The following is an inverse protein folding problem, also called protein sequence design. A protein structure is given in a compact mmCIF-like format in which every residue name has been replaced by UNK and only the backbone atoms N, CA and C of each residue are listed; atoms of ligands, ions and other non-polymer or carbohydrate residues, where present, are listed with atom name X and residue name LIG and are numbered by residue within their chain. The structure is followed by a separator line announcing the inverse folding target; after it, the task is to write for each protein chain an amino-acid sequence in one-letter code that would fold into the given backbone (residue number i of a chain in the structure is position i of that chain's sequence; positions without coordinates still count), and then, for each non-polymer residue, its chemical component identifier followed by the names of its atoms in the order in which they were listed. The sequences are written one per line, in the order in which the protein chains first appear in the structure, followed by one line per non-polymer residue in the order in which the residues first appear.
data_IF_900584257561
#
_entry.id   IF_900584257561
#
_cell.length_a   1.000
_cell.length_b   1.000
_cell.length_c   1.000
_cell.angle_alpha   90.00
_cell.angle_beta   90.00
_cell.angle_gamma   90.00
#
_symmetry.space_group_name_H-M   'P 1'
#
loop_
_entity.id
_entity.type
_entity.pdbx_description
1 polymer ?
#
# COMPACT_ATOMS: atom_id res chain seq x y z
N UNK A 1 5.85 -8.61 -27.21
CA UNK A 1 5.89 -7.64 -25.83
C UNK A 1 7.94 -7.67 -25.95
N UNK A 2 8.52 -6.40 -25.69
CA UNK A 2 9.76 -5.88 -25.84
C UNK A 2 10.29 -5.85 -23.86
N UNK A 3 11.48 -6.59 -24.14
CA UNK A 3 12.42 -6.34 -22.75
C UNK A 3 13.62 -6.29 -23.46
N UNK A 4 14.91 -5.74 -22.02
CA UNK A 4 15.99 -5.65 -22.71
C UNK A 4 16.28 -7.27 -22.74
N UNK A 5 17.47 -7.25 -23.50
CA UNK A 5 18.23 -9.00 -23.55
C UNK A 5 19.04 -9.86 -22.30
N UNK A 6 19.15 -8.81 -21.37
CA UNK A 6 19.34 -8.81 -20.17
C UNK A 6 18.55 -9.66 -18.70
N UNK A 7 17.53 -9.06 -19.63
CA UNK A 7 16.39 -9.85 -18.58
C UNK A 7 16.65 -10.87 -18.30
N UNK A 8 16.28 -11.73 -17.06
CA UNK A 8 15.86 -13.34 -17.03
C UNK A 8 14.58 -13.31 -17.50
N UNK A 9 14.25 -14.78 -17.94
CA UNK A 9 12.88 -15.13 -18.48
C UNK A 9 11.55 -15.16 -17.06
N UNK A 10 12.66 -15.55 -15.88
CA UNK A 10 11.74 -14.97 -14.90
C UNK A 10 11.12 -13.73 -14.56
N UNK A 11 11.88 -13.16 -14.51
CA UNK A 11 11.66 -11.31 -14.31
C UNK A 11 10.40 -10.98 -15.32
N UNK A 12 11.12 -11.62 -17.25
CA UNK A 12 10.54 -11.28 -17.76
C UNK A 12 8.21 -11.80 -17.47
N UNK A 13 8.76 -12.82 -17.49
CA UNK A 13 7.40 -13.65 -16.84
C UNK A 13 6.04 -12.88 -16.15
N UNK A 14 6.93 -12.37 -14.86
CA UNK A 14 6.72 -11.63 -13.60
C UNK A 14 5.59 -10.42 -13.93
N UNK A 15 7.19 -9.55 -14.66
CA UNK A 15 6.46 -8.83 -15.18
C UNK A 15 5.07 -8.69 -16.47
N UNK A 16 5.03 -9.17 -17.35
CA UNK A 16 4.02 -9.69 -18.09
C UNK A 16 2.60 -9.86 -17.81
N UNK A 17 2.88 -10.93 -17.00
CA UNK A 17 1.27 -11.69 -15.93
C UNK A 17 0.74 -10.46 -15.14
N UNK A 18 1.89 -10.08 -14.22
CA UNK A 18 1.43 -9.38 -13.14
C UNK A 18 1.15 -7.42 -13.37
N UNK A 19 2.07 -7.07 -14.07
CA UNK A 19 1.93 -5.63 -14.20
C UNK A 19 1.36 -5.18 -15.95
N UNK A 20 1.42 -5.89 -16.59
CA UNK A 20 0.68 -5.38 -18.44
C UNK A 20 -0.45 -5.95 -18.34
N UNK A 21 -1.08 -7.01 -17.64
CA UNK A 21 -2.17 -6.83 -17.04
C UNK A 21 -3.39 -6.61 -16.44
N UNK A 22 -2.61 -5.39 -15.63
CA UNK A 22 -3.54 -4.53 -15.05
C UNK A 22 -3.74 -3.43 -15.44
N UNK A 23 -4.00 -3.11 -16.80
CA UNK A 23 -4.77 -1.86 -17.44
C UNK A 23 -5.85 -2.67 -17.93
N UNK A 24 -7.27 -1.95 -17.26
CA UNK A 24 -8.74 -2.60 -18.07
C UNK A 24 -8.82 -2.26 -19.21
N UNK A 25 -8.21 -1.38 -20.39
CA UNK A 25 -8.52 -0.35 -21.33
C UNK A 25 -7.58 -1.09 -22.60
N UNK A 26 -7.79 -1.35 -23.77
CA UNK A 26 -7.34 -1.03 -25.03
C UNK A 26 -7.76 0.32 -25.54
N UNK A 27 -6.80 1.24 -25.87
CA UNK A 27 -5.40 0.85 -26.33
C UNK A 27 -4.24 1.08 -25.23
N UNK A 28 -4.38 1.43 -23.84
CA UNK A 28 -3.79 1.07 -22.93
C UNK A 28 -2.32 0.52 -22.18
N UNK A 29 -2.84 -1.33 -22.70
CA UNK A 29 -1.93 -2.36 -22.01
C UNK A 29 -0.53 -1.39 -22.65
N UNK A 30 0.14 -0.93 -22.04
CA UNK A 30 1.67 -1.45 -21.82
C UNK A 30 1.85 -2.85 -22.89
N UNK A 31 2.66 -2.42 -24.07
CA UNK A 31 2.82 -3.09 -24.98
C UNK A 31 4.76 -3.63 -24.83
N UNK A 32 4.77 -2.99 -23.90
CA UNK A 32 6.46 -3.35 -23.46
C UNK A 32 6.79 -2.63 -22.32
N UNK A 33 8.03 -3.13 -21.82
CA UNK A 33 8.74 -2.25 -20.74
C UNK A 33 8.99 -0.80 -20.61
N UNK A 34 9.35 -0.86 -21.68
CA UNK A 34 9.81 0.75 -21.97
C UNK A 34 8.58 1.80 -21.85
N UNK A 35 6.81 1.14 -22.42
CA UNK A 35 6.01 1.80 -21.73
C UNK A 35 5.63 1.96 -20.20
N UNK A 36 6.05 0.41 -19.98
CA UNK A 36 5.37 0.89 -18.18
C UNK A 36 6.32 1.76 -17.60
N UNK A 37 7.74 1.47 -17.83
CA UNK A 37 8.45 2.33 -17.40
C UNK A 37 8.68 3.84 -18.00
N UNK A 38 8.68 4.31 -19.07
CA UNK A 38 7.94 5.84 -19.14
C UNK A 38 6.54 5.93 -18.88
N UNK A 39 5.81 5.68 -18.56
CA UNK A 39 5.01 6.37 -17.99
C UNK A 39 4.84 6.48 -16.72
N UNK A 40 5.67 5.81 -15.97
CA UNK A 40 5.75 5.86 -14.22
C UNK A 40 6.52 7.35 -14.36
N UNK A 41 7.93 6.86 -14.79
CA UNK A 41 9.26 8.17 -14.90
C UNK A 41 8.22 9.43 -15.34
N UNK A 42 8.38 9.65 -16.46
CA UNK A 42 7.54 10.45 -17.27
C UNK A 42 6.71 11.11 -16.11
N UNK A 43 5.69 10.65 -15.70
CA UNK A 43 4.64 11.47 -14.24
C UNK A 43 5.60 11.65 -13.50
N UNK A 44 6.39 11.16 -12.77
CA UNK A 44 7.25 11.53 -11.23
C UNK A 44 8.07 12.43 -12.06
N UNK A 45 8.62 12.53 -13.18
CA UNK A 45 9.40 13.86 -13.31
C UNK A 45 8.56 15.41 -13.77
N UNK A 46 7.28 14.76 -14.51
CA UNK A 46 6.11 16.06 -14.68
C UNK A 46 6.14 17.02 -13.16
N UNK A 47 5.41 15.89 -12.25
CA UNK A 47 5.45 16.17 -10.89
C UNK A 47 6.70 16.98 -10.14
N UNK A 48 7.66 16.71 -10.76
CA UNK A 48 9.09 16.93 -10.10
C UNK A 48 8.98 18.72 -10.45
N UNK A 49 9.10 19.01 -12.12
CA UNK A 49 8.54 20.00 -12.99
C UNK A 49 8.04 20.72 -12.16
N UNK A 50 6.49 20.35 -11.89
CA UNK A 50 5.62 21.34 -11.36
C UNK A 50 5.99 22.20 -10.57
N UNK A 51 6.39 21.60 -9.50
CA UNK A 51 6.71 21.42 -8.02
C UNK A 51 7.91 22.54 -7.67
N UNK A 52 8.43 22.34 -8.64
CA UNK A 52 9.96 23.25 -8.93
C UNK A 52 10.88 22.46 -7.98
N UNK A 53 10.98 21.63 -8.00
CA UNK A 53 12.18 20.22 -7.76
C UNK A 53 13.73 20.47 -8.63
N UNK A 54 13.31 21.16 -9.83
CA UNK A 54 14.09 21.11 -11.11
C UNK A 54 14.45 22.42 -11.13
N UNK A 55 15.56 22.95 -11.34
CA UNK A 55 16.46 24.00 -11.22
C UNK A 55 16.11 24.58 -13.01
N UNK A 56 15.41 23.58 -14.12
CA UNK A 56 15.22 24.03 -15.60
C UNK A 56 14.88 22.66 -15.91
N UNK A 57 14.65 22.57 -17.20
CA UNK A 57 14.03 21.68 -18.33
C UNK A 57 14.91 20.63 -18.43
N UNK A 58 16.05 21.03 -18.49
CA UNK A 58 17.32 20.31 -18.67
C UNK A 58 18.08 19.41 -17.50
N UNK A 59 17.62 19.70 -16.40
CA UNK A 59 17.66 18.49 -15.47
C UNK A 59 16.65 17.91 -15.13
N UNK A 60 15.95 18.46 -15.20
CA UNK A 60 14.54 16.96 -15.29
C UNK A 60 14.68 16.11 -16.25
N UNK A 61 14.70 16.58 -17.59
CA UNK A 61 15.63 15.33 -18.69
C UNK A 61 16.57 14.41 -17.98
N UNK A 62 17.34 15.10 -17.75
CA UNK A 62 18.10 14.57 -17.04
C UNK A 62 17.89 13.27 -15.75
N UNK A 63 17.45 13.63 -14.86
CA UNK A 63 16.61 13.32 -14.12
C UNK A 63 15.84 11.86 -14.21
N UNK A 64 15.14 12.27 -15.94
CA UNK A 64 14.04 11.37 -16.32
C UNK A 64 14.86 10.16 -16.81
N UNK A 65 15.73 10.72 -17.51
CA UNK A 65 16.68 9.47 -18.18
C UNK A 65 17.72 8.51 -17.34
N UNK A 66 17.94 8.76 -16.06
CA UNK A 66 18.82 8.53 -15.19
C UNK A 66 17.87 7.27 -14.33
N UNK A 67 16.60 8.41 -14.10
CA UNK A 67 15.60 6.93 -13.24
C UNK A 67 14.59 5.81 -14.50
N UNK A 68 15.35 6.17 -16.16
CA UNK A 68 14.15 4.89 -16.99
C UNK A 68 16.01 3.71 -17.00
N UNK A 69 16.87 4.73 -16.96
CA UNK A 69 18.29 3.95 -16.98
C UNK A 69 18.40 3.03 -15.52
N UNK A 70 17.92 3.35 -14.25
CA UNK A 70 18.02 2.30 -13.03
C UNK A 70 16.51 1.47 -13.19
N UNK A 71 16.10 2.12 -13.74
CA UNK A 71 15.11 0.80 -13.34
C UNK A 71 15.01 -0.27 -14.49
N UNK A 72 15.39 0.54 -15.80
CA UNK A 72 15.75 -0.61 -16.69
C UNK A 72 16.50 -1.78 -16.61
N UNK A 73 17.45 -1.73 -15.73
CA UNK A 73 18.71 -2.12 -15.66
C UNK A 73 18.98 -2.77 -14.29
N UNK A 74 17.43 -2.92 -13.91
CA UNK A 74 17.44 -3.41 -12.24
C UNK A 74 18.18 -2.82 -11.19
N UNK A 75 18.64 -1.88 -11.12
CA UNK A 75 19.41 -1.27 -9.96
C UNK A 75 19.03 -0.74 -8.96
N UNK A 76 17.47 -0.63 -9.06
CA UNK A 76 16.34 -0.24 -8.33
C UNK A 76 14.40 -0.55 -9.02
N UNK A 77 14.01 -1.03 -7.67
CA UNK A 77 12.58 -0.65 -8.44
C UNK A 77 12.08 -0.39 -7.34
N UNK A 78 10.75 0.20 -7.84
CA UNK A 78 9.55 1.08 -7.02
C UNK A 78 8.67 -0.03 -6.50
N UNK A 79 7.90 -0.04 -5.63
CA UNK A 79 7.13 -0.95 -5.22
C UNK A 79 5.88 -1.17 -6.12
N UNK A 80 5.23 -2.12 -5.68
CA UNK A 80 3.66 -2.66 -7.02
C UNK A 80 2.88 -1.74 -7.09
N UNK A 81 2.53 -0.67 -6.13
CA UNK A 81 1.28 0.44 -6.18
C UNK A 81 2.05 1.63 -7.00
N UNK A 82 2.90 2.18 -7.16
CA UNK A 82 3.78 2.47 -7.94
C UNK A 82 3.31 2.10 -9.51
N UNK A 83 3.86 1.12 -9.57
CA UNK A 83 3.95 0.22 -11.21
C UNK A 83 2.36 0.58 -11.60
N UNK A 84 1.17 0.23 -10.41
CA UNK A 84 -0.09 -0.37 -10.79
C UNK A 84 -1.19 1.60 -10.94
N UNK A 85 -0.20 2.22 -10.28
CA UNK A 85 -1.06 3.68 -10.39
C UNK A 85 -0.57 4.93 -10.97
N UNK A 86 0.96 5.26 -10.63
CA UNK A 86 1.56 6.45 -11.20
C UNK A 86 1.50 6.42 -12.88
N UNK A 87 0.38 7.27 -12.88
CA UNK A 87 0.54 8.06 -14.19
C UNK A 87 -0.56 6.52 -15.51
N UNK A 88 -1.89 5.93 -14.55
CA UNK A 88 -2.63 5.41 -15.04
C UNK A 88 -3.64 6.08 -15.25
N UNK A 89 -4.32 6.53 -16.34
CA UNK A 89 -5.33 6.99 -15.80
C UNK A 89 -6.75 6.41 -15.14
N UNK A 90 -7.21 7.52 -14.83
CA UNK A 90 -8.55 6.94 -14.03
C UNK A 90 -8.44 6.45 -13.00
N UNK A 91 -7.35 6.28 -12.46
CA UNK A 91 -6.90 5.92 -10.76
C UNK A 91 -6.25 7.12 -9.83
N UNK A 92 -6.25 6.51 -8.61
CA UNK A 92 -5.89 7.47 -7.64
C UNK A 92 -4.46 7.49 -7.70
N UNK A 93 -3.36 8.50 -7.91
CA UNK A 93 -2.19 8.34 -7.84
C UNK A 93 -1.72 7.78 -6.89
N UNK A 94 -1.67 6.67 -6.44
CA UNK A 94 -1.24 6.22 -4.97
C UNK A 94 0.15 5.45 -5.43
N UNK A 95 1.10 6.16 -4.41
CA UNK A 95 2.96 5.63 -4.53
C UNK A 95 3.17 5.22 -3.27
N UNK A 96 2.40 4.58 -2.36
CA UNK A 96 3.10 4.23 -1.30
C UNK A 96 1.94 2.31 -1.21
N UNK A 97 2.79 1.78 -1.02
CA UNK A 97 2.25 0.01 -0.60
C UNK A 97 1.85 0.08 0.73
N UNK A 98 2.53 0.94 1.87
CA UNK A 98 2.25 0.48 3.22
C UNK A 98 2.17 1.83 3.78
N UNK A 99 1.12 1.76 4.72
CA UNK A 99 0.83 2.87 5.84
C UNK A 99 0.93 2.86 7.54
N UNK A 100 1.71 3.47 8.07
CA UNK A 100 1.57 3.23 9.25
C UNK A 100 0.48 4.22 9.97
N UNK A 101 -0.79 3.43 10.66
CA UNK A 101 -1.47 4.12 11.30
C UNK A 101 -1.33 4.20 12.57
N UNK A 102 -2.24 5.30 13.20
CA UNK A 102 -2.24 5.54 14.96
C UNK A 102 -3.69 5.00 15.32
N UNK A 103 -3.61 4.41 16.26
CA UNK A 103 -5.10 4.28 17.33
C UNK A 103 -4.81 5.00 18.82
N UNK A 104 -5.75 5.60 19.48
CA UNK A 104 -5.78 6.08 21.20
C UNK A 104 -7.04 5.11 21.62
N UNK A 105 -6.84 4.69 22.96
CA UNK A 105 -7.88 4.59 23.58
C UNK A 105 -9.21 4.84 23.76
N UNK A 106 -9.79 5.39 22.50
CA UNK A 106 -11.14 5.98 22.09
C UNK A 106 -11.95 5.48 21.29
N UNK A 107 -13.20 5.56 21.25
CA UNK A 107 -13.93 4.69 20.42
C UNK A 107 -14.13 5.65 19.00
N UNK A 108 -13.93 6.86 18.70
CA UNK A 108 -13.73 7.93 18.12
C UNK A 108 -12.04 7.57 17.41
N UNK A 109 -11.63 7.70 17.61
CA UNK A 109 -9.95 6.99 16.74
C UNK A 109 -10.34 5.51 16.61
N UNK A 110 -10.67 4.42 17.53
CA UNK A 110 -10.77 3.09 17.20
C UNK A 110 -11.75 3.08 15.77
N UNK A 111 -13.10 3.96 15.40
CA UNK A 111 -13.76 3.80 14.51
C UNK A 111 -12.88 4.81 12.83
N UNK A 112 -12.40 5.58 13.54
CA UNK A 112 -11.51 6.43 12.41
C UNK A 112 -10.73 5.43 11.88
N UNK A 113 -9.87 4.76 13.19
CA UNK A 113 -8.51 3.64 12.36
C UNK A 113 -9.79 2.53 10.96
N UNK A 114 -10.43 2.53 11.58
CA UNK A 114 -11.47 1.43 10.52
C UNK A 114 -11.41 2.26 9.47
N UNK A 115 -12.16 3.26 9.31
CA UNK A 115 -12.82 4.10 8.04
C UNK A 115 -10.70 4.38 6.96
N UNK A 116 -9.97 4.63 8.13
CA UNK A 116 -8.59 5.04 7.19
C UNK A 116 -7.95 3.72 6.36
N UNK A 117 -7.78 2.34 7.30
CA UNK A 117 -7.60 1.27 6.74
C UNK A 117 -8.02 0.71 5.66
N UNK A 118 -9.91 0.90 5.89
CA UNK A 118 -11.04 1.11 4.55
C UNK A 118 -10.11 1.28 3.41
N UNK A 119 -9.70 2.54 3.56
CA UNK A 119 -9.42 3.37 2.22
C UNK A 119 -8.30 3.45 1.80
N UNK A 120 -7.54 2.72 2.61
CA UNK A 120 -5.75 2.31 2.13
C UNK A 120 -6.07 0.94 1.25
N UNK A 121 -6.76 0.28 1.75
CA UNK A 121 -7.39 -1.36 1.04
C UNK A 121 -8.03 -0.93 0.14
N UNK A 122 -8.87 -0.10 -0.26
CA UNK A 122 -9.40 0.02 -1.45
C UNK A 122 -8.58 0.76 -2.55
N UNK A 123 -7.13 1.47 -2.35
CA UNK A 123 -6.09 1.79 -2.86
C UNK A 123 -5.12 0.51 -3.39
N UNK A 124 -5.26 -0.28 -2.79
CA UNK A 124 -4.48 -1.72 -2.67
C UNK A 124 -3.68 -1.73 -2.11
N UNK A 125 -2.96 -1.01 -0.67
CA UNK A 125 -2.06 -1.17 0.12
C UNK A 125 -2.02 -1.45 1.32
N UNK A 126 -1.11 -1.67 1.93
CA UNK A 126 -1.14 -2.50 3.37
C UNK A 126 -1.42 -1.37 4.39
N UNK A 127 -1.80 -1.63 5.42
CA UNK A 127 -1.72 -0.83 6.70
C UNK A 127 -1.05 -1.33 8.27
N UNK A 128 -0.57 -1.06 8.49
CA UNK A 128 0.06 -1.23 10.23
C UNK A 128 -0.08 -0.53 11.26
N UNK A 129 -0.68 -0.86 12.56
CA UNK A 129 -0.73 -0.11 13.34
C UNK A 129 -0.11 -1.00 14.95
N UNK A 130 -0.01 -0.05 15.86
CA UNK A 130 0.36 -0.70 17.26
C UNK A 130 -1.13 -0.59 17.66
N UNK A 131 -1.26 -1.88 18.79
CA UNK A 131 -2.78 -1.32 19.53
C UNK A 131 -2.59 -1.64 21.33
N UNK A 132 -1.42 -1.26 21.50
CA UNK A 132 -0.72 -1.46 22.94
C UNK A 132 -1.31 -0.20 23.80
N UNK A 133 -1.95 0.73 23.01
CA UNK A 133 -2.58 2.26 23.43
C UNK A 133 -3.88 1.90 23.91
N UNK A 134 -4.61 0.80 23.55
CA UNK A 134 -5.85 0.36 23.88
C UNK A 134 -5.96 -0.91 25.11
N UNK A 135 -6.60 -0.11 26.20
CA UNK A 135 -6.91 -0.70 27.41
C UNK A 135 -7.15 -2.47 26.93
N UNK A 136 -6.75 -2.77 28.47
CA UNK A 136 -6.87 -4.25 28.12
C UNK A 136 -8.35 -5.11 28.24
N UNK A 137 -8.94 -6.20 27.78
CA UNK A 137 -10.17 -6.72 27.91
C UNK A 137 -10.66 -6.44 29.41
N UNK A 138 -9.49 -6.83 30.18
CA UNK A 138 -9.71 -7.10 31.99
C UNK A 138 -10.01 -5.94 32.70
N UNK A 139 -9.83 -5.07 32.28
CA UNK A 139 -10.08 -3.35 32.70
C UNK A 139 -11.68 -2.91 32.65
N UNK A 140 -11.81 -2.66 34.16
CA UNK A 140 -13.18 -2.47 34.26
C UNK A 140 -13.83 -1.07 33.75
N UNK A 141 -15.01 -0.93 32.63
CA UNK A 141 -15.42 0.11 32.71
C UNK A 141 -16.59 0.87 33.53
N UNK A 142 -15.44 1.98 34.26
CA UNK A 142 -16.38 2.59 35.30
C UNK A 142 -17.58 3.22 35.18
N UNK A 143 -18.00 3.53 33.49
CA UNK A 143 -18.93 3.92 33.52
C UNK A 143 -20.47 3.34 33.10
N UNK A 144 -20.30 2.16 32.75
CA UNK A 144 -21.10 1.17 32.12
C UNK A 144 -21.43 -0.11 32.88
N UNK A 145 -19.99 -0.17 33.83
CA UNK A 145 -20.16 -1.27 35.07
C UNK A 145 -20.13 -3.38 34.03
N UNK A 146 -19.32 -2.93 33.02
CA UNK A 146 -18.60 -3.94 32.70
C UNK A 146 -17.49 -3.67 32.21
N UNK A 147 -16.70 -5.27 31.52
CA UNK A 147 -15.47 -4.87 31.02
C UNK A 147 -15.31 -4.41 30.03
N UNK A 148 -13.73 -4.01 29.16
CA UNK A 148 -13.33 -3.14 28.36
C UNK A 148 -13.68 -4.39 27.54
N UNK A 149 -13.93 -4.06 25.77
CA UNK A 149 -13.75 -5.16 25.01
C UNK A 149 -11.84 -5.48 24.44
N UNK A 150 -11.31 -4.44 25.06
CA UNK A 150 -9.75 -4.73 24.84
C UNK A 150 -9.62 -4.91 23.46
N UNK A 151 -8.12 -4.97 22.74
CA UNK A 151 -7.42 -4.83 21.65
C UNK A 151 -7.91 -6.11 20.44
N UNK A 152 -7.84 -7.08 20.68
CA UNK A 152 -8.15 -8.42 20.54
C UNK A 152 -9.14 -8.32 19.46
N UNK A 153 -10.43 -8.12 20.33
CA UNK A 153 -12.24 -7.60 19.71
C UNK A 153 -12.09 -7.41 18.78
N UNK A 154 -11.39 -5.16 18.74
CA UNK A 154 -11.54 -4.41 17.86
C UNK A 154 -10.41 -5.05 16.63
N UNK A 155 -9.22 -5.76 16.81
CA UNK A 155 -8.27 -6.28 15.61
C UNK A 155 -9.47 -7.03 15.17
N UNK A 156 -10.69 -8.16 15.40
CA UNK A 156 -11.41 -9.12 14.52
C UNK A 156 -12.51 -7.92 14.13
N UNK A 157 -12.65 -7.10 14.71
CA UNK A 157 -13.80 -6.39 13.95
C UNK A 157 -13.08 -5.44 12.90
N UNK A 158 -11.85 -5.05 12.37
CA UNK A 158 -11.12 -4.34 11.52
C UNK A 158 -10.89 -5.65 10.22
N UNK A 159 -10.41 -6.95 11.05
CA UNK A 159 -10.09 -8.12 9.83
C UNK A 159 -10.98 -8.40 9.12
N UNK A 160 -11.90 -8.11 9.84
CA UNK A 160 -13.42 -8.77 9.10
C UNK A 160 -14.40 -7.55 8.12
N UNK A 161 -14.03 -6.42 8.36
CA UNK A 161 -14.39 -5.18 7.62
C UNK A 161 -13.48 -5.43 6.35
N UNK A 162 -11.90 -5.49 6.51
CA UNK A 162 -10.95 -5.62 5.35
C UNK A 162 -11.20 -7.01 4.50
N UNK A 163 -12.10 -7.94 5.09
CA UNK A 163 -12.24 -9.09 4.10
C UNK A 163 -13.49 -8.96 3.09
N UNK A 164 -14.13 -7.57 3.29
CA UNK A 164 -15.19 -7.44 2.72
C UNK A 164 -15.04 -6.36 1.65
N UNK A 165 -14.04 -5.56 1.54
CA UNK A 165 -13.15 -4.21 0.97
C UNK A 165 -12.48 -5.28 -0.41
N UNK A 166 -13.05 -4.75 -1.80
CA UNK A 166 -11.87 -5.49 -2.49
C UNK A 166 -11.26 -4.06 -3.10
N UNK A 167 -10.06 -4.35 -3.93
CA UNK A 167 -9.00 -3.37 -4.17
C UNK A 167 -9.79 -2.92 -5.65
N UNK A 168 -10.35 -1.53 -6.26
CA UNK A 168 -10.98 -1.62 -7.38
C UNK A 168 -10.14 -2.16 -8.26
N UNK A 169 -9.88 -3.28 -9.15
CA UNK A 169 -8.88 -3.89 -10.58
C UNK A 169 -7.79 -4.15 -9.85
N UNK A 170 -7.24 -4.16 -8.91
CA UNK A 170 -5.69 -4.49 -8.67
C UNK A 170 -6.33 -5.96 -8.05
N UNK A 171 -4.72 -7.03 -8.38
CA UNK A 171 -4.81 -7.95 -8.32
C UNK A 171 -4.29 -8.31 -6.73
N UNK A 172 -4.15 -7.22 -5.81
CA UNK A 172 -3.40 -7.30 -4.59
C UNK A 172 -4.59 -7.34 -3.74
N UNK A 173 -4.08 -8.48 -2.78
CA UNK A 173 -5.34 -8.57 -1.70
C UNK A 173 -4.79 -7.82 -0.51
N UNK A 174 -5.61 -6.91 0.05
CA UNK A 174 -5.30 -6.05 1.94
C UNK A 174 -4.75 -6.88 2.51
N UNK A 175 -3.46 -6.27 2.76
CA UNK A 175 -2.49 -7.05 3.65
C UNK A 175 -2.53 -5.88 5.11
N UNK A 176 -2.27 -6.32 6.30
CA UNK A 176 -2.93 -6.00 7.81
C UNK A 176 -1.60 -6.40 8.51
N UNK A 177 -0.64 -5.27 8.99
CA UNK A 177 0.50 -6.01 10.39
C UNK A 177 -0.33 -5.22 11.58
N UNK A 178 -0.76 -6.30 12.60
CA UNK A 178 -0.87 -5.59 13.88
C UNK A 178 0.20 -6.27 14.90
N UNK A 179 0.51 -4.87 15.69
CA UNK A 179 1.68 -5.32 17.15
C UNK A 179 0.99 -4.86 18.11
N UNK A 180 1.21 -5.90 19.48
CA UNK A 180 1.06 -5.70 20.62
C UNK A 180 2.45 -5.57 21.49
N UNK A 181 2.15 -4.65 22.12
CA UNK A 181 3.46 -4.78 23.44
C UNK A 181 3.59 -6.37 23.99
N UNK A 182 4.43 -6.85 23.93
CA UNK A 182 4.71 -8.05 25.13
C UNK A 182 4.34 -8.09 26.93
N UNK A 183 4.19 -6.40 27.29
CA UNK A 183 4.06 -6.23 28.70
C UNK A 183 2.32 -6.28 28.20
N UNK A 184 1.72 -6.29 27.68
CA UNK A 184 0.16 -5.65 27.08
C UNK A 184 -0.36 -6.94 27.90
N UNK A 185 -1.66 -6.81 28.58
CA UNK A 185 -2.15 -7.89 29.64
C UNK A 185 -3.06 -8.69 28.82
N UNK A 186 -3.23 -8.78 27.16
CA UNK A 186 -3.96 -9.33 26.61
C UNK A 186 -3.14 -9.83 25.71
N UNK A 187 -1.87 -9.64 25.71
CA UNK A 187 -0.50 -10.34 24.93
C UNK A 187 -0.98 -11.79 24.13
N UNK A 188 -1.21 -12.91 25.67
CA UNK A 188 -1.73 -14.14 25.19
C UNK A 188 -2.66 -14.37 24.12
N UNK A 189 -3.65 -14.01 24.70
CA UNK A 189 -5.11 -13.40 23.59
C UNK A 189 -4.72 -13.36 22.21
N UNK A 190 -3.61 -12.15 22.14
CA UNK A 190 -2.90 -12.02 20.55
C UNK A 190 -2.39 -12.76 19.99
N UNK A 191 -1.59 -13.29 20.89
CA UNK A 191 -0.72 -14.83 19.97
C UNK A 191 -1.50 -16.01 19.80
N UNK A 192 -2.45 -16.10 20.41
CA UNK A 192 -3.46 -17.18 20.68
C UNK A 192 -4.38 -17.24 19.05
N UNK A 193 -4.40 -15.93 18.43
CA UNK A 193 -5.51 -15.50 17.66
C UNK A 193 -5.58 -15.83 16.31
N UNK A 194 -4.82 -16.49 16.20
CA UNK A 194 -4.71 -17.53 14.93
C UNK A 194 -4.22 -18.91 15.03
N UNK A 195 -4.29 -19.52 16.02
CA UNK A 195 -4.30 -20.74 16.25
C UNK A 195 -5.79 -21.56 16.08
#
# INVERSE_FOLDING_TARGET
VEFPIDWSQNAINIVAQKYFSGTPCPPARAASLKHLIDRVTDTITRHGLSEGYFVDETESEIFNAELKYILATQRAAFNSPVWFNIGAAERAQQASACFILAVDDSMDSILNWYREEGMIFKGGSGAGLNLSRIRSSKELLRSSGGTASGPVSFMRGADASAGTIKSGGATRRAAKMVVLDVDHPDIVEFVETKE
#
